data_IF_240945537620
#
_entry.id   IF_240945537620
#
_cell.length_a   1.000
_cell.length_b   1.000
_cell.length_c   1.000
_cell.angle_alpha   90.00
_cell.angle_beta   90.00
_cell.angle_gamma   90.00
#
_symmetry.space_group_name_H-M   'P 1'
#
loop_
_entity.id
_entity.type
_entity.pdbx_description
1 polymer ?
2 non-polymer ?
3 non-polymer ?
4 water ?
#
# COMPACT_ATOMS: atom_id res chain seq x y z
N UNK A 1 10.95 -22.83 17.47
CA UNK A 1 10.10 -21.67 17.04
C UNK A 1 9.23 -22.03 15.83
N UNK A 2 7.92 -21.98 16.03
CA UNK A 2 6.97 -22.29 14.96
C UNK A 2 7.07 -21.27 13.83
N UNK A 3 6.65 -21.69 12.63
CA UNK A 3 6.70 -20.81 11.47
C UNK A 3 5.32 -20.63 10.84
N UNK A 4 4.91 -19.37 10.68
CA UNK A 4 3.62 -19.06 10.08
C UNK A 4 3.66 -19.32 8.58
N UNK A 5 2.52 -19.67 8.01
CA UNK A 5 2.42 -19.92 6.58
C UNK A 5 1.78 -18.74 5.85
N UNK A 6 1.55 -17.64 6.56
CA UNK A 6 0.93 -16.46 5.94
C UNK A 6 1.72 -15.90 4.77
N UNK A 7 3.04 -15.80 4.91
CA UNK A 7 3.85 -15.25 3.82
C UNK A 7 3.80 -16.19 2.61
N UNK A 8 3.85 -17.50 2.87
CA UNK A 8 3.78 -18.49 1.79
C UNK A 8 2.44 -18.38 1.07
N UNK A 9 1.37 -18.22 1.85
CA UNK A 9 0.04 -18.09 1.28
C UNK A 9 -0.08 -16.84 0.42
N UNK A 10 0.53 -15.75 0.86
CA UNK A 10 0.49 -14.52 0.08
C UNK A 10 1.32 -14.71 -1.18
N UNK A 11 2.39 -15.49 -1.07
CA UNK A 11 3.24 -15.76 -2.22
C UNK A 11 2.44 -16.53 -3.28
N UNK A 12 1.62 -17.46 -2.82
CA UNK A 12 0.78 -18.27 -3.71
C UNK A 12 -0.08 -17.36 -4.58
N UNK A 13 -0.57 -16.28 -3.98
CA UNK A 13 -1.42 -15.32 -4.70
C UNK A 13 -0.58 -14.36 -5.52
N UNK A 14 0.74 -14.48 -5.41
CA UNK A 14 1.63 -13.60 -6.15
C UNK A 14 1.66 -12.20 -5.57
N UNK A 15 1.41 -12.08 -4.27
CA UNK A 15 1.41 -10.79 -3.61
C UNK A 15 2.68 -10.42 -2.85
N UNK A 16 3.75 -11.18 -3.04
CA UNK A 16 5.00 -10.88 -2.36
C UNK A 16 6.14 -10.59 -3.33
N UNK A 17 6.57 -9.33 -3.38
CA UNK A 17 7.66 -8.93 -4.27
C UNK A 17 8.99 -9.13 -3.55
N UNK A 18 9.15 -8.46 -2.42
CA UNK A 18 10.36 -8.57 -1.61
C UNK A 18 9.95 -8.63 -0.14
N UNK A 19 10.77 -9.30 0.67
CA UNK A 19 10.52 -9.41 2.10
C UNK A 19 11.86 -9.52 2.82
N UNK A 20 11.97 -8.86 3.97
CA UNK A 20 13.21 -8.88 4.75
C UNK A 20 13.20 -10.05 5.73
N UNK A 21 14.27 -10.83 5.74
CA UNK A 21 14.39 -11.96 6.65
C UNK A 21 13.08 -12.74 6.71
N UNK A 22 12.68 -13.33 5.58
CA UNK A 22 11.42 -14.06 5.54
C UNK A 22 11.30 -15.14 6.63
N UNK A 23 12.37 -15.88 6.87
CA UNK A 23 12.32 -16.93 7.88
C UNK A 23 12.04 -16.37 9.27
N UNK A 24 12.72 -15.29 9.62
CA UNK A 24 12.53 -14.66 10.93
C UNK A 24 11.14 -14.03 11.03
N UNK A 25 10.66 -13.45 9.94
CA UNK A 25 9.34 -12.83 9.94
C UNK A 25 8.25 -13.87 10.12
N UNK A 26 8.37 -14.98 9.39
CA UNK A 26 7.38 -16.06 9.49
C UNK A 26 7.34 -16.62 10.91
N UNK A 27 8.51 -16.69 11.56
CA UNK A 27 8.58 -17.18 12.93
C UNK A 27 7.91 -16.20 13.88
N UNK A 28 8.12 -14.91 13.66
CA UNK A 28 7.51 -13.87 14.51
C UNK A 28 5.99 -13.89 14.36
N UNK A 29 5.53 -14.05 13.13
CA UNK A 29 4.10 -14.08 12.85
C UNK A 29 3.42 -15.24 13.57
N UNK A 30 4.17 -16.31 13.78
CA UNK A 30 3.64 -17.49 14.46
C UNK A 30 3.58 -17.30 15.98
N UNK A 31 4.43 -16.43 16.50
CA UNK A 31 4.47 -16.17 17.94
C UNK A 31 3.14 -15.63 18.45
N UNK A 32 2.44 -14.88 17.60
CA UNK A 32 1.17 -14.32 18.00
C UNK A 32 0.80 -13.17 17.07
N UNK A 33 -0.33 -12.50 17.33
CA UNK A 33 -0.77 -11.37 16.50
C UNK A 33 0.19 -10.20 16.64
N UNK A 34 0.57 -9.60 15.52
CA UNK A 34 1.46 -8.44 15.55
C UNK A 34 0.74 -7.25 14.96
N UNK A 35 1.27 -6.08 15.24
CA UNK A 35 0.72 -4.86 14.68
C UNK A 35 1.60 -4.59 13.47
N UNK A 36 0.98 -4.23 12.35
CA UNK A 36 1.70 -3.90 11.13
C UNK A 36 1.09 -2.62 10.59
N UNK A 37 1.72 -2.01 9.59
CA UNK A 37 1.16 -0.79 9.02
C UNK A 37 1.53 -0.59 7.57
N UNK A 38 0.78 0.29 6.93
CA UNK A 38 1.03 0.68 5.56
C UNK A 38 0.60 2.14 5.53
N UNK A 39 1.35 2.97 4.81
CA UNK A 39 0.99 4.37 4.74
C UNK A 39 0.43 4.74 3.38
N UNK A 40 -0.39 5.79 3.35
CA UNK A 40 -0.98 6.28 2.11
C UNK A 40 -0.90 7.80 2.15
N UNK A 41 -0.34 8.41 1.10
CA UNK A 41 -0.23 9.87 1.06
C UNK A 41 -1.39 10.54 0.35
N UNK A 42 -1.79 11.71 0.86
CA UNK A 42 -2.89 12.53 0.34
C UNK A 42 -2.39 13.33 -0.87
N UNK A 43 -2.18 12.64 -1.98
CA UNK A 43 -1.71 13.29 -3.21
C UNK A 43 -2.93 13.81 -3.97
N UNK A 44 -4.11 13.44 -3.48
CA UNK A 44 -5.37 13.86 -4.07
C UNK A 44 -6.41 13.67 -2.96
N UNK A 45 -7.65 14.05 -3.22
CA UNK A 45 -8.70 13.94 -2.19
C UNK A 45 -9.29 12.54 -2.10
N UNK A 46 -8.61 11.57 -2.72
CA UNK A 46 -9.08 10.19 -2.72
C UNK A 46 -7.96 9.25 -3.14
N UNK A 47 -8.05 7.99 -2.74
CA UNK A 47 -7.05 7.01 -3.14
C UNK A 47 -7.58 6.41 -4.44
N UNK A 48 -6.76 5.66 -5.16
CA UNK A 48 -7.20 5.04 -6.40
C UNK A 48 -6.76 3.58 -6.47
N UNK A 49 -7.01 2.94 -7.61
CA UNK A 49 -6.65 1.53 -7.77
C UNK A 49 -5.20 1.23 -7.46
N UNK A 50 -4.34 2.23 -7.61
CA UNK A 50 -2.92 2.02 -7.32
C UNK A 50 -2.68 1.74 -5.86
N UNK A 51 -3.59 2.17 -4.98
CA UNK A 51 -3.46 1.96 -3.55
C UNK A 51 -4.19 0.72 -3.04
N UNK A 52 -5.09 0.17 -3.86
CA UNK A 52 -5.90 -0.97 -3.46
C UNK A 52 -5.23 -2.27 -3.02
N UNK A 53 -4.26 -2.77 -3.79
CA UNK A 53 -3.60 -4.02 -3.40
C UNK A 53 -3.01 -3.96 -1.99
N UNK A 54 -2.23 -2.92 -1.69
CA UNK A 54 -1.64 -2.82 -0.35
C UNK A 54 -2.72 -2.67 0.72
N UNK A 55 -3.77 -1.92 0.41
CA UNK A 55 -4.88 -1.70 1.34
C UNK A 55 -5.55 -3.03 1.67
N UNK A 56 -5.84 -3.82 0.64
CA UNK A 56 -6.48 -5.11 0.85
C UNK A 56 -5.53 -6.07 1.57
N UNK A 57 -4.23 -5.88 1.39
CA UNK A 57 -3.25 -6.74 2.06
C UNK A 57 -3.29 -6.51 3.58
N UNK A 58 -3.60 -5.28 3.98
CA UNK A 58 -3.71 -4.98 5.41
C UNK A 58 -4.84 -5.84 5.95
N UNK A 59 -5.92 -5.94 5.18
CA UNK A 59 -7.07 -6.74 5.58
C UNK A 59 -6.73 -8.23 5.58
N UNK A 60 -5.89 -8.67 4.64
CA UNK A 60 -5.49 -10.08 4.58
C UNK A 60 -4.75 -10.41 5.87
N UNK A 61 -3.92 -9.48 6.33
CA UNK A 61 -3.19 -9.69 7.57
C UNK A 61 -4.15 -9.69 8.76
N UNK A 62 -5.12 -8.79 8.74
CA UNK A 62 -6.09 -8.74 9.83
C UNK A 62 -6.91 -10.03 9.87
N UNK A 63 -7.23 -10.58 8.70
CA UNK A 63 -8.00 -11.81 8.62
C UNK A 63 -7.22 -12.95 9.28
N UNK A 64 -5.90 -12.86 9.23
CA UNK A 64 -5.03 -13.86 9.82
C UNK A 64 -4.88 -13.62 11.33
N UNK A 65 -5.52 -12.58 11.84
CA UNK A 65 -5.45 -12.29 13.27
C UNK A 65 -4.55 -11.13 13.68
N UNK A 66 -3.86 -10.54 12.72
CA UNK A 66 -2.96 -9.44 13.02
C UNK A 66 -3.69 -8.09 13.05
N UNK A 67 -3.05 -7.10 13.65
CA UNK A 67 -3.63 -5.76 13.81
C UNK A 67 -3.07 -4.76 12.80
N UNK A 68 -3.93 -4.28 11.89
CA UNK A 68 -3.53 -3.31 10.87
C UNK A 68 -3.60 -1.85 11.30
N UNK A 69 -2.56 -1.10 10.94
CA UNK A 69 -2.49 0.32 11.24
C UNK A 69 -2.43 1.03 9.89
N UNK A 70 -3.47 1.80 9.58
CA UNK A 70 -3.52 2.53 8.32
C UNK A 70 -3.09 3.97 8.55
N UNK A 71 -1.91 4.33 8.06
CA UNK A 71 -1.39 5.67 8.24
C UNK A 71 -1.65 6.53 7.01
N UNK A 72 -2.16 7.74 7.23
CA UNK A 72 -2.40 8.69 6.16
C UNK A 72 -1.33 9.77 6.33
N UNK A 73 -0.61 10.07 5.25
CA UNK A 73 0.47 11.03 5.32
C UNK A 73 0.19 12.51 5.41
N UNK A 74 -0.30 12.97 6.56
CA UNK A 74 -0.58 14.38 6.70
C UNK A 74 0.66 15.25 6.52
N UNK A 75 1.81 14.67 6.85
CA UNK A 75 3.08 15.39 6.72
C UNK A 75 3.82 15.01 5.45
N UNK A 76 3.94 13.70 5.21
CA UNK A 76 4.64 13.26 4.01
C UNK A 76 3.94 13.75 2.74
N UNK A 77 2.63 13.97 2.83
CA UNK A 77 1.89 14.46 1.68
C UNK A 77 2.22 15.92 1.40
N UNK A 78 2.97 16.53 2.31
CA UNK A 78 3.36 17.93 2.12
C UNK A 78 4.79 17.98 1.59
N UNK A 79 5.39 16.81 1.40
CA UNK A 79 6.75 16.70 0.92
C UNK A 79 6.81 16.04 -0.47
N UNK A 80 6.21 14.85 -0.59
CA UNK A 80 6.19 14.16 -1.86
C UNK A 80 7.22 13.05 -2.00
N UNK A 81 6.76 11.83 -2.24
CA UNK A 81 7.63 10.66 -2.39
C UNK A 81 8.15 10.57 -3.83
N UNK A 82 9.46 10.76 -4.02
CA UNK A 82 10.10 10.71 -5.34
C UNK A 82 10.39 9.30 -5.86
N UNK A 83 10.19 8.31 -5.01
CA UNK A 83 10.47 6.92 -5.37
C UNK A 83 10.03 6.51 -6.77
N UNK A 84 11.02 6.20 -7.61
CA UNK A 84 10.80 5.79 -8.99
C UNK A 84 9.91 6.71 -9.81
N UNK A 85 9.95 7.99 -9.50
CA UNK A 85 9.17 9.00 -10.22
C UNK A 85 10.14 9.83 -11.05
N UNK A 86 9.73 10.17 -12.28
CA UNK A 86 10.59 10.95 -13.17
C UNK A 86 10.77 12.41 -12.78
N UNK A 87 9.70 13.05 -12.33
CA UNK A 87 9.77 14.46 -11.97
C UNK A 87 9.20 14.79 -10.59
N UNK A 88 9.52 15.99 -10.12
CA UNK A 88 9.06 16.50 -8.82
C UNK A 88 7.55 16.45 -8.72
N UNK A 89 7.04 16.08 -7.54
CA UNK A 89 5.60 16.05 -7.33
C UNK A 89 5.17 17.47 -6.99
N UNK A 90 3.94 17.81 -7.38
CA UNK A 90 3.44 19.15 -7.09
C UNK A 90 3.34 19.36 -5.59
N UNK A 91 3.68 20.57 -5.14
CA UNK A 91 3.58 20.88 -3.72
C UNK A 91 2.19 21.46 -3.47
N UNK A 92 1.43 20.83 -2.58
CA UNK A 92 0.10 21.31 -2.26
C UNK A 92 0.14 22.10 -0.94
N UNK A 93 -0.85 22.96 -0.72
CA UNK A 93 -0.89 23.76 0.49
C UNK A 93 -1.25 22.94 1.73
N UNK A 94 -0.87 23.44 2.90
CA UNK A 94 -1.17 22.75 4.15
C UNK A 94 -2.68 22.65 4.34
N UNK A 95 -3.38 23.75 4.05
CA UNK A 95 -4.84 23.80 4.19
C UNK A 95 -5.53 22.71 3.36
N UNK A 96 -5.09 22.55 2.11
CA UNK A 96 -5.69 21.56 1.23
C UNK A 96 -5.35 20.12 1.62
N UNK A 97 -4.09 19.86 1.96
CA UNK A 97 -3.69 18.51 2.33
C UNK A 97 -4.43 18.07 3.60
N UNK A 98 -4.64 19.00 4.52
CA UNK A 98 -5.34 18.68 5.76
C UNK A 98 -6.74 18.15 5.44
N UNK A 99 -7.42 18.79 4.50
CA UNK A 99 -8.76 18.35 4.14
C UNK A 99 -8.70 16.99 3.43
N UNK A 100 -7.71 16.80 2.56
CA UNK A 100 -7.58 15.53 1.86
C UNK A 100 -7.32 14.38 2.83
N UNK A 101 -6.53 14.64 3.86
CA UNK A 101 -6.22 13.62 4.85
C UNK A 101 -7.53 13.10 5.47
N UNK A 102 -8.39 14.03 5.84
CA UNK A 102 -9.67 13.67 6.45
C UNK A 102 -10.52 12.80 5.53
N UNK A 103 -10.57 13.16 4.25
CA UNK A 103 -11.36 12.39 3.29
C UNK A 103 -10.78 11.00 3.08
N UNK A 104 -9.46 10.93 2.97
CA UNK A 104 -8.80 9.64 2.78
C UNK A 104 -8.96 8.74 4.00
N UNK A 105 -8.83 9.32 5.19
CA UNK A 105 -8.98 8.53 6.41
C UNK A 105 -10.36 7.86 6.43
N UNK A 106 -11.38 8.64 6.10
CA UNK A 106 -12.75 8.13 6.09
C UNK A 106 -12.97 7.10 4.99
N UNK A 107 -12.25 7.24 3.88
CA UNK A 107 -12.36 6.31 2.77
C UNK A 107 -11.71 4.96 3.10
N UNK A 108 -10.64 5.02 3.87
CA UNK A 108 -9.91 3.82 4.28
C UNK A 108 -10.64 2.97 5.33
N UNK A 109 -11.28 3.64 6.28
CA UNK A 109 -11.98 2.98 7.38
C UNK A 109 -12.83 1.75 7.06
N UNK A 110 -13.77 1.87 6.11
CA UNK A 110 -14.64 0.75 5.73
C UNK A 110 -13.91 -0.52 5.28
N UNK A 111 -12.68 -0.36 4.81
CA UNK A 111 -11.89 -1.49 4.34
C UNK A 111 -11.34 -2.37 5.47
N UNK A 112 -11.27 -1.80 6.67
CA UNK A 112 -10.74 -2.56 7.81
C UNK A 112 -11.74 -2.63 8.97
N UNK A 113 -11.55 -3.59 9.87
CA UNK A 113 -12.45 -3.74 11.01
C UNK A 113 -11.85 -3.02 12.20
N UNK A 114 -12.55 -1.99 12.67
CA UNK A 114 -12.11 -1.20 13.81
C UNK A 114 -12.88 -1.64 15.06
N UNK A 115 -13.63 -2.73 14.95
CA UNK A 115 -14.40 -3.22 16.08
C UNK A 115 -14.43 -4.75 16.11
N UNK A 116 -13.26 -5.36 16.25
CA UNK A 116 -13.16 -6.82 16.30
C UNK A 116 -12.20 -7.27 17.39
N UNK A 117 -12.20 -6.57 18.52
CA UNK A 117 -11.32 -6.95 19.60
C UNK A 117 -9.92 -6.36 19.54
N UNK A 118 -8.97 -7.04 20.18
CA UNK A 118 -7.59 -6.55 20.22
C UNK A 118 -6.90 -6.35 18.88
N UNK A 119 -7.36 -7.03 17.82
CA UNK A 119 -6.71 -6.81 16.53
C UNK A 119 -7.49 -5.79 15.70
N UNK A 120 -8.23 -4.93 16.39
CA UNK A 120 -9.00 -3.87 15.75
C UNK A 120 -8.00 -2.90 15.12
N UNK A 121 -8.36 -2.34 13.98
CA UNK A 121 -7.50 -1.42 13.26
C UNK A 121 -7.31 -0.09 13.97
N UNK A 122 -6.24 0.61 13.61
CA UNK A 122 -5.91 1.91 14.17
C UNK A 122 -5.60 2.86 13.03
N UNK A 123 -6.11 4.09 13.12
CA UNK A 123 -5.86 5.12 12.11
C UNK A 123 -4.72 6.00 12.64
N UNK A 124 -3.75 6.30 11.78
CA UNK A 124 -2.63 7.14 12.17
C UNK A 124 -2.39 8.26 11.16
N UNK A 125 -1.68 9.31 11.59
CA UNK A 125 -1.36 10.46 10.74
C UNK A 125 0.00 10.99 11.17
N UNK A 126 1.01 10.90 10.30
CA UNK A 126 2.34 11.37 10.70
C UNK A 126 2.46 12.87 10.93
N UNK A 127 1.38 13.62 10.69
CA UNK A 127 1.42 15.05 10.95
C UNK A 127 1.46 15.23 12.47
N UNK A 128 1.00 14.21 13.19
CA UNK A 128 0.97 14.26 14.64
C UNK A 128 2.37 14.54 15.19
N UNK A 129 3.39 13.92 14.59
CA UNK A 129 4.76 14.12 15.06
C UNK A 129 5.64 15.02 14.21
N UNK A 130 5.28 15.24 12.94
CA UNK A 130 6.08 16.12 12.08
C UNK A 130 5.50 17.53 11.98
N UNK A 131 4.21 17.65 12.24
CA UNK A 131 3.54 18.93 12.15
C UNK A 131 4.03 20.02 13.08
N UNK A 132 4.64 19.62 14.20
CA UNK A 132 5.14 20.59 15.17
C UNK A 132 6.61 20.35 15.52
N UNK A 133 7.28 19.51 14.74
CA UNK A 133 8.69 19.21 15.00
C UNK A 133 9.60 20.32 14.47
N UNK A 134 10.50 20.83 15.31
CA UNK A 134 11.43 21.88 14.89
C UNK A 134 12.45 21.30 13.92
N UNK A 135 12.91 22.12 12.98
CA UNK A 135 13.87 21.68 11.97
C UNK A 135 15.22 21.21 12.52
N UNK A 136 15.74 21.90 13.53
CA UNK A 136 17.02 21.50 14.09
C UNK A 136 16.89 20.14 14.79
N UNK A 137 15.75 19.90 15.43
CA UNK A 137 15.53 18.65 16.13
C UNK A 137 15.49 17.50 15.13
N UNK A 138 14.86 17.74 13.97
CA UNK A 138 14.77 16.73 12.92
C UNK A 138 16.15 16.42 12.34
N UNK A 139 16.85 17.47 11.93
CA UNK A 139 18.17 17.32 11.33
C UNK A 139 19.17 16.60 12.23
N UNK A 140 19.08 16.87 13.53
CA UNK A 140 19.97 16.26 14.52
C UNK A 140 19.54 14.86 14.96
N UNK A 141 18.41 14.79 15.67
CA UNK A 141 17.91 13.53 16.21
C UNK A 141 17.53 12.45 15.21
N UNK A 142 17.22 12.84 13.98
CA UNK A 142 16.87 11.87 12.96
C UNK A 142 17.94 11.87 11.87
N UNK A 143 18.28 13.06 11.39
CA UNK A 143 19.26 13.20 10.33
C UNK A 143 20.65 12.63 10.59
N UNK A 144 21.08 12.61 11.86
CA UNK A 144 22.40 12.09 12.22
C UNK A 144 22.54 10.61 11.88
N UNK A 145 21.41 9.92 11.76
CA UNK A 145 21.41 8.48 11.49
C UNK A 145 21.33 8.13 10.00
N UNK A 146 21.40 9.14 9.15
CA UNK A 146 21.35 8.91 7.71
C UNK A 146 22.61 9.31 6.98
N UNK A 147 23.12 8.37 6.18
CA UNK A 147 24.33 8.58 5.39
C UNK A 147 23.92 9.04 4.00
N UNK A 148 24.41 10.20 3.56
CA UNK A 148 24.06 10.71 2.24
C UNK A 148 24.58 9.79 1.13
N UNK A 149 25.76 9.21 1.33
CA UNK A 149 26.31 8.30 0.33
C UNK A 149 25.34 7.14 0.13
N UNK A 150 24.74 6.65 1.21
CA UNK A 150 23.79 5.56 1.12
C UNK A 150 22.50 6.02 0.46
N UNK A 151 22.01 7.18 0.88
CA UNK A 151 20.79 7.73 0.32
C UNK A 151 20.88 7.91 -1.19
N UNK A 152 22.04 8.35 -1.66
CA UNK A 152 22.24 8.56 -3.09
C UNK A 152 22.23 7.26 -3.87
N UNK A 153 22.54 6.15 -3.19
CA UNK A 153 22.58 4.84 -3.81
C UNK A 153 21.25 4.07 -3.80
N UNK A 154 20.22 4.67 -3.21
CA UNK A 154 18.91 4.00 -3.19
C UNK A 154 18.38 3.95 -4.62
N UNK A 155 18.01 2.75 -5.09
CA UNK A 155 17.51 2.60 -6.45
C UNK A 155 16.31 3.49 -6.75
N UNK A 156 15.51 3.78 -5.74
CA UNK A 156 14.32 4.62 -5.92
C UNK A 156 14.62 6.02 -6.43
N UNK A 157 15.80 6.54 -6.14
CA UNK A 157 16.16 7.88 -6.58
C UNK A 157 17.40 7.94 -7.47
N UNK A 158 17.99 6.78 -7.74
CA UNK A 158 19.19 6.67 -8.56
C UNK A 158 19.04 7.40 -9.90
N UNK A 159 17.92 7.15 -10.57
CA UNK A 159 17.62 7.77 -11.86
C UNK A 159 17.64 9.29 -11.80
N UNK A 160 17.00 9.85 -10.77
CA UNK A 160 16.92 11.29 -10.59
C UNK A 160 18.29 11.95 -10.41
N UNK A 161 19.23 11.18 -9.91
CA UNK A 161 20.57 11.68 -9.66
C UNK A 161 21.56 11.30 -10.76
N UNK A 162 21.17 10.37 -11.63
CA UNK A 162 22.03 9.93 -12.72
C UNK A 162 21.64 10.52 -14.06
N UNK A 163 20.34 10.50 -14.37
CA UNK A 163 19.85 11.04 -15.64
C UNK A 163 20.00 12.55 -15.71
N UNK A 164 20.76 13.01 -16.71
CA UNK A 164 21.00 14.43 -16.90
C UNK A 164 19.74 15.19 -17.31
N UNK A 165 18.69 14.45 -17.65
CA UNK A 165 17.43 15.07 -18.06
C UNK A 165 16.47 15.19 -16.89
N UNK A 166 17.01 15.19 -15.68
CA UNK A 166 16.19 15.33 -14.48
C UNK A 166 17.02 15.51 -13.22
N UNK A 167 16.35 15.86 -12.13
CA UNK A 167 17.04 16.07 -10.85
C UNK A 167 16.07 15.92 -9.71
N UNK A 168 16.55 16.11 -8.47
CA UNK A 168 15.69 15.98 -7.31
C UNK A 168 15.97 17.08 -6.27
N UNK A 169 14.90 17.71 -5.81
CA UNK A 169 14.99 18.78 -4.81
C UNK A 169 15.41 18.22 -3.46
N UNK A 170 15.91 19.10 -2.60
CA UNK A 170 16.30 18.66 -1.26
C UNK A 170 15.02 18.23 -0.56
N UNK A 171 13.91 18.88 -0.92
CA UNK A 171 12.59 18.57 -0.36
C UNK A 171 12.26 17.08 -0.48
N UNK A 172 12.23 16.58 -1.71
CA UNK A 172 11.91 15.19 -1.95
C UNK A 172 13.01 14.22 -1.52
N UNK A 173 14.25 14.69 -1.52
CA UNK A 173 15.38 13.86 -1.11
C UNK A 173 15.23 13.53 0.37
N UNK A 174 14.58 14.41 1.12
CA UNK A 174 14.38 14.20 2.55
C UNK A 174 13.21 13.28 2.89
N UNK A 175 12.34 12.99 1.92
CA UNK A 175 11.17 12.15 2.16
C UNK A 175 11.50 10.82 2.85
N UNK A 176 12.54 10.16 2.35
CA UNK A 176 12.98 8.88 2.90
C UNK A 176 13.13 8.92 4.42
N UNK A 177 13.62 10.03 4.95
CA UNK A 177 13.80 10.17 6.39
C UNK A 177 12.46 10.23 7.13
N UNK A 178 11.48 10.92 6.55
CA UNK A 178 10.16 11.03 7.16
C UNK A 178 9.49 9.66 7.27
N UNK A 179 9.41 8.92 6.17
CA UNK A 179 8.78 7.61 6.20
C UNK A 179 9.59 6.68 7.09
N UNK A 180 10.91 6.91 7.12
CA UNK A 180 11.78 6.09 7.95
C UNK A 180 11.41 6.28 9.41
N UNK A 181 11.28 7.53 9.84
CA UNK A 181 10.95 7.82 11.23
C UNK A 181 9.53 7.35 11.57
N UNK A 182 8.64 7.37 10.58
CA UNK A 182 7.27 6.92 10.79
C UNK A 182 7.29 5.50 11.35
N UNK A 183 8.11 4.63 10.75
CA UNK A 183 8.21 3.23 11.17
C UNK A 183 8.69 3.17 12.63
N UNK A 184 9.72 3.95 12.95
CA UNK A 184 10.25 3.95 14.32
C UNK A 184 9.21 4.45 15.33
N UNK A 185 8.46 5.48 14.93
CA UNK A 185 7.43 6.05 15.79
C UNK A 185 6.29 5.05 16.04
N UNK A 186 5.82 4.40 14.98
CA UNK A 186 4.74 3.43 15.13
C UNK A 186 5.20 2.21 15.94
N UNK A 187 6.49 1.88 15.82
CA UNK A 187 7.04 0.76 16.58
C UNK A 187 7.00 1.14 18.06
N UNK A 188 7.50 2.33 18.37
CA UNK A 188 7.54 2.82 19.74
C UNK A 188 6.15 2.95 20.38
N UNK A 189 5.21 3.55 19.64
CA UNK A 189 3.86 3.75 20.16
C UNK A 189 2.95 2.53 20.21
N UNK A 190 2.84 1.84 19.08
CA UNK A 190 1.94 0.69 18.97
C UNK A 190 2.56 -0.68 18.84
N UNK A 191 3.88 -0.78 18.95
CA UNK A 191 4.53 -2.07 18.82
C UNK A 191 4.51 -2.60 17.39
N UNK A 192 4.41 -1.70 16.42
CA UNK A 192 4.40 -2.09 15.01
C UNK A 192 5.78 -2.69 14.68
N UNK A 193 5.78 -3.93 14.20
CA UNK A 193 7.03 -4.59 13.86
C UNK A 193 7.11 -5.01 12.39
N UNK A 194 6.16 -4.54 11.59
CA UNK A 194 6.14 -4.86 10.16
C UNK A 194 5.48 -3.76 9.36
N UNK A 195 6.08 -3.40 8.23
CA UNK A 195 5.50 -2.40 7.35
C UNK A 195 5.39 -3.05 5.98
N UNK A 196 4.22 -2.92 5.36
CA UNK A 196 4.03 -3.47 4.02
C UNK A 196 3.76 -2.26 3.11
N UNK A 197 3.97 -2.45 1.82
CA UNK A 197 3.76 -1.35 0.89
C UNK A 197 3.93 -1.79 -0.55
N UNK A 198 3.69 -0.84 -1.45
CA UNK A 198 3.83 -1.12 -2.86
C UNK A 198 5.27 -1.41 -3.23
N UNK A 199 5.45 -1.96 -4.43
CA UNK A 199 6.76 -2.33 -4.95
C UNK A 199 7.80 -1.23 -4.92
N UNK A 200 7.37 0.02 -5.11
CA UNK A 200 8.28 1.15 -5.13
C UNK A 200 8.71 1.65 -3.75
N UNK A 201 8.19 1.01 -2.71
CA UNK A 201 8.48 1.42 -1.33
C UNK A 201 9.60 0.68 -0.57
N UNK A 202 10.25 -0.27 -1.22
CA UNK A 202 11.31 -1.04 -0.56
C UNK A 202 12.33 -0.19 0.19
N UNK A 203 12.97 0.73 -0.52
CA UNK A 203 13.96 1.60 0.10
C UNK A 203 13.46 2.47 1.24
N UNK A 204 12.22 2.96 1.16
CA UNK A 204 11.65 3.78 2.24
C UNK A 204 11.39 2.89 3.45
N UNK A 205 11.00 1.64 3.18
CA UNK A 205 10.72 0.69 4.23
C UNK A 205 11.98 0.23 4.96
N UNK A 206 13.04 -0.10 4.21
CA UNK A 206 14.29 -0.54 4.83
C UNK A 206 14.95 0.59 5.64
N UNK A 207 14.75 1.84 5.21
CA UNK A 207 15.31 2.96 5.95
C UNK A 207 14.60 3.00 7.30
N UNK A 208 13.34 2.59 7.30
CA UNK A 208 12.56 2.57 8.54
C UNK A 208 13.03 1.45 9.45
N UNK A 209 13.40 0.33 8.86
CA UNK A 209 13.89 -0.82 9.62
C UNK A 209 15.23 -0.46 10.29
N UNK A 210 16.12 0.17 9.53
CA UNK A 210 17.41 0.55 10.05
C UNK A 210 17.29 1.61 11.15
N UNK A 211 16.46 2.62 10.92
CA UNK A 211 16.29 3.68 11.91
C UNK A 211 15.64 3.16 13.19
N UNK A 212 14.72 2.21 13.05
CA UNK A 212 14.06 1.64 14.23
C UNK A 212 15.11 0.91 15.06
N UNK A 213 16.06 0.27 14.38
CA UNK A 213 17.13 -0.43 15.08
C UNK A 213 18.07 0.56 15.75
N UNK A 214 18.42 1.63 15.03
CA UNK A 214 19.33 2.65 15.55
C UNK A 214 18.74 3.45 16.71
N UNK A 215 17.44 3.74 16.63
CA UNK A 215 16.79 4.52 17.67
C UNK A 215 16.27 3.71 18.85
N UNK A 216 15.62 2.58 18.58
CA UNK A 216 15.03 1.79 19.66
C UNK A 216 15.60 0.39 19.87
N UNK A 217 16.58 0.00 19.06
CA UNK A 217 17.19 -1.31 19.19
C UNK A 217 16.19 -2.46 19.02
N UNK A 218 15.19 -2.26 18.16
CA UNK A 218 14.20 -3.30 17.91
C UNK A 218 14.29 -3.77 16.47
N UNK A 219 14.15 -5.07 16.27
CA UNK A 219 14.20 -5.63 14.92
C UNK A 219 12.79 -5.62 14.33
N UNK A 220 12.60 -4.89 13.24
CA UNK A 220 11.29 -4.84 12.59
C UNK A 220 11.44 -5.36 11.16
N UNK A 221 10.33 -5.64 10.50
CA UNK A 221 10.38 -6.20 9.15
C UNK A 221 9.64 -5.42 8.08
N UNK A 222 9.90 -5.78 6.83
CA UNK A 222 9.26 -5.12 5.70
C UNK A 222 8.88 -6.09 4.61
N UNK A 223 7.81 -5.77 3.89
CA UNK A 223 7.33 -6.60 2.80
C UNK A 223 6.65 -5.72 1.76
N UNK A 224 7.00 -5.90 0.49
CA UNK A 224 6.37 -5.12 -0.57
C UNK A 224 5.58 -6.01 -1.49
N UNK A 225 4.49 -5.45 -2.03
CA UNK A 225 3.66 -6.19 -2.97
C UNK A 225 4.20 -5.85 -4.35
N UNK A 226 4.05 -6.77 -5.31
CA UNK A 226 4.54 -6.52 -6.66
C UNK A 226 3.85 -5.41 -7.43
N UNK A 227 4.53 -4.93 -8.46
CA UNK A 227 4.00 -3.90 -9.33
C UNK A 227 2.86 -4.59 -10.07
N UNK A 228 1.66 -4.04 -10.01
CA UNK A 228 0.55 -4.65 -10.71
C UNK A 228 0.71 -4.32 -12.19
N UNK A 229 0.80 -5.35 -13.01
CA UNK A 229 0.99 -5.14 -14.44
C UNK A 229 -0.08 -5.82 -15.29
N UNK A 230 -0.18 -5.36 -16.53
CA UNK A 230 -1.13 -5.95 -17.48
C UNK A 230 -0.31 -6.61 -18.58
N UNK A 231 -0.79 -7.74 -19.08
CA UNK A 231 -0.09 -8.47 -20.14
C UNK A 231 0.28 -7.61 -21.35
N UNK A 232 -0.57 -6.65 -21.71
CA UNK A 232 -0.29 -5.80 -22.86
C UNK A 232 0.76 -4.72 -22.61
N UNK A 233 1.36 -4.73 -21.42
CA UNK A 233 2.38 -3.76 -21.09
C UNK A 233 1.94 -2.36 -20.70
N UNK A 234 0.64 -2.06 -20.76
CA UNK A 234 0.21 -0.71 -20.37
C UNK A 234 0.03 -0.60 -18.85
N UNK A 235 -0.01 0.64 -18.36
CA UNK A 235 -0.14 0.90 -16.93
C UNK A 235 -1.50 0.50 -16.35
N UNK A 236 -1.47 -0.30 -15.29
CA UNK A 236 -2.69 -0.74 -14.64
C UNK A 236 -3.38 0.41 -13.91
N UNK A 237 -4.71 0.42 -13.95
CA UNK A 237 -5.46 1.45 -13.27
C UNK A 237 -5.52 2.78 -14.00
N UNK A 238 -4.89 2.84 -15.17
CA UNK A 238 -4.88 4.05 -15.96
C UNK A 238 -5.81 3.94 -17.16
N UNK A 239 -6.72 4.91 -17.31
CA UNK A 239 -7.66 4.91 -18.42
C UNK A 239 -7.51 6.23 -19.17
N UNK A 240 -8.28 6.41 -20.24
CA UNK A 240 -8.23 7.64 -21.02
C UNK A 240 -8.72 8.81 -20.18
N UNK A 241 -9.62 8.52 -19.24
CA UNK A 241 -10.17 9.57 -18.40
C UNK A 241 -9.40 9.79 -17.11
N UNK A 242 -8.23 9.16 -16.99
CA UNK A 242 -7.44 9.32 -15.79
C UNK A 242 -7.43 8.09 -14.91
N UNK A 243 -7.29 8.29 -13.61
CA UNK A 243 -7.25 7.17 -12.67
C UNK A 243 -8.62 6.65 -12.29
N UNK A 244 -8.65 5.45 -11.71
CA UNK A 244 -9.88 4.84 -11.26
C UNK A 244 -9.91 5.06 -9.75
N UNK A 245 -10.66 6.06 -9.33
CA UNK A 245 -10.75 6.41 -7.91
C UNK A 245 -11.64 5.49 -7.08
N UNK A 246 -11.36 5.43 -5.78
CA UNK A 246 -12.13 4.60 -4.86
C UNK A 246 -13.34 5.38 -4.35
N UNK A 247 -13.33 6.69 -4.63
CA UNK A 247 -14.41 7.59 -4.22
C UNK A 247 -15.53 7.49 -5.26
N UNK A 248 -16.73 7.06 -4.83
CA UNK A 248 -17.89 6.91 -5.71
C UNK A 248 -18.27 8.21 -6.42
N UNK A 249 -17.97 9.33 -5.78
CA UNK A 249 -18.27 10.64 -6.36
C UNK A 249 -17.29 11.01 -7.47
N UNK A 250 -16.14 10.35 -7.50
CA UNK A 250 -15.14 10.63 -8.52
C UNK A 250 -15.23 9.59 -9.64
N UNK A 251 -15.43 8.34 -9.24
CA UNK A 251 -15.60 7.22 -10.17
C UNK A 251 -16.79 6.45 -9.64
N UNK A 252 -17.89 6.50 -10.37
CA UNK A 252 -19.11 5.82 -9.92
C UNK A 252 -18.97 4.32 -9.81
N UNK A 253 -19.74 3.70 -8.92
CA UNK A 253 -19.69 2.24 -8.73
C UNK A 253 -19.94 1.54 -10.07
N UNK A 254 -20.84 2.13 -10.86
CA UNK A 254 -21.16 1.56 -12.16
C UNK A 254 -19.93 1.57 -13.06
N UNK A 255 -19.24 2.70 -13.10
CA UNK A 255 -18.03 2.85 -13.92
C UNK A 255 -16.93 1.95 -13.38
N UNK A 256 -16.90 1.80 -12.05
CA UNK A 256 -15.90 0.97 -11.38
C UNK A 256 -16.10 -0.49 -11.80
N UNK A 257 -17.36 -0.93 -11.78
CA UNK A 257 -17.70 -2.29 -12.16
C UNK A 257 -17.36 -2.53 -13.63
N UNK A 258 -17.60 -1.52 -14.46
CA UNK A 258 -17.30 -1.61 -15.89
C UNK A 258 -15.80 -1.76 -16.14
N UNK A 259 -14.98 -1.10 -15.32
CA UNK A 259 -13.53 -1.19 -15.46
C UNK A 259 -13.06 -2.63 -15.30
N UNK A 260 -13.63 -3.34 -14.32
CA UNK A 260 -13.25 -4.72 -14.06
C UNK A 260 -13.79 -5.69 -15.12
N UNK A 261 -14.98 -5.43 -15.62
CA UNK A 261 -15.56 -6.28 -16.65
C UNK A 261 -14.66 -6.24 -17.89
N UNK A 262 -13.99 -5.11 -18.08
CA UNK A 262 -13.11 -4.93 -19.23
C UNK A 262 -11.76 -5.62 -19.10
N UNK A 263 -11.50 -6.24 -17.95
CA UNK A 263 -10.23 -6.93 -17.71
C UNK A 263 -9.91 -7.96 -18.80
N UNK A 264 -8.66 -7.95 -19.28
CA UNK A 264 -8.22 -8.88 -20.32
C UNK A 264 -8.16 -10.32 -19.78
N UNK A 265 -8.40 -11.29 -20.64
CA UNK A 265 -8.36 -12.70 -20.22
C UNK A 265 -7.00 -13.04 -19.62
N UNK A 266 -5.94 -12.46 -20.18
CA UNK A 266 -4.59 -12.73 -19.71
C UNK A 266 -4.32 -12.25 -18.28
N UNK A 267 -5.05 -11.23 -17.84
CA UNK A 267 -4.85 -10.66 -16.50
C UNK A 267 -5.91 -11.02 -15.46
N UNK A 268 -7.09 -11.42 -15.91
CA UNK A 268 -8.20 -11.69 -15.01
C UNK A 268 -7.97 -12.68 -13.86
N UNK A 269 -7.30 -13.80 -14.11
CA UNK A 269 -7.09 -14.79 -13.06
C UNK A 269 -6.06 -14.29 -12.04
N UNK A 270 -5.07 -13.55 -12.54
CA UNK A 270 -4.03 -12.99 -11.70
C UNK A 270 -4.67 -11.90 -10.85
N UNK A 271 -5.55 -11.10 -11.47
CA UNK A 271 -6.23 -10.03 -10.76
C UNK A 271 -7.19 -10.54 -9.69
N UNK A 272 -7.77 -11.72 -9.92
CA UNK A 272 -8.66 -12.31 -8.92
C UNK A 272 -7.87 -12.61 -7.65
N UNK A 273 -6.61 -13.00 -7.83
CA UNK A 273 -5.74 -13.29 -6.68
C UNK A 273 -5.30 -12.01 -5.98
N UNK A 274 -5.02 -10.97 -6.75
CA UNK A 274 -4.57 -9.70 -6.20
C UNK A 274 -5.67 -8.90 -5.49
N UNK A 275 -6.84 -8.85 -6.11
CA UNK A 275 -7.95 -8.06 -5.61
C UNK A 275 -9.12 -8.69 -4.88
N UNK A 276 -9.15 -10.01 -4.71
CA UNK A 276 -10.28 -10.62 -4.02
C UNK A 276 -9.84 -11.57 -2.92
N UNK A 277 -10.81 -12.03 -2.15
CA UNK A 277 -10.54 -12.96 -1.06
C UNK A 277 -10.97 -14.38 -1.38
N UNK A 278 -11.20 -14.65 -2.66
CA UNK A 278 -11.56 -16.00 -3.09
C UNK A 278 -10.32 -16.84 -2.86
N UNK A 279 -10.51 -18.10 -2.49
CA UNK A 279 -9.39 -19.00 -2.24
C UNK A 279 -8.65 -19.30 -3.53
N UNK A 280 -7.38 -19.69 -3.42
CA UNK A 280 -6.60 -20.03 -4.60
C UNK A 280 -7.23 -21.23 -5.28
N UNK A 281 -7.78 -22.13 -4.48
CA UNK A 281 -8.43 -23.31 -5.01
C UNK A 281 -9.62 -22.91 -5.89
N UNK A 282 -10.43 -21.99 -5.39
CA UNK A 282 -11.59 -21.54 -6.15
C UNK A 282 -11.20 -20.84 -7.45
N UNK A 283 -10.19 -19.98 -7.38
CA UNK A 283 -9.74 -19.25 -8.56
C UNK A 283 -9.16 -20.21 -9.61
N UNK A 284 -8.36 -21.16 -9.18
CA UNK A 284 -7.78 -22.14 -10.10
C UNK A 284 -8.88 -22.95 -10.79
N UNK A 285 -9.91 -23.33 -10.02
CA UNK A 285 -11.01 -24.09 -10.58
C UNK A 285 -11.79 -23.26 -11.59
N UNK A 286 -11.90 -21.96 -11.31
CA UNK A 286 -12.60 -21.03 -12.18
C UNK A 286 -11.85 -20.90 -13.51
N UNK A 287 -10.52 -20.83 -13.44
CA UNK A 287 -9.73 -20.70 -14.65
C UNK A 287 -9.88 -21.95 -15.52
N UNK A 288 -9.89 -23.11 -14.88
CA UNK A 288 -10.06 -24.37 -15.59
C UNK A 288 -11.46 -24.40 -16.21
N UNK A 289 -12.44 -23.95 -15.43
CA UNK A 289 -13.82 -23.89 -15.89
C UNK A 289 -13.94 -23.09 -17.17
N UNK A 290 -13.35 -21.90 -17.18
CA UNK A 290 -13.41 -21.03 -18.36
C UNK A 290 -12.63 -21.64 -19.52
N UNK A 291 -11.60 -22.39 -19.19
CA UNK A 291 -10.76 -23.02 -20.21
C UNK A 291 -11.52 -24.06 -21.04
N UNK A 292 -12.41 -24.80 -20.41
CA UNK A 292 -13.16 -25.84 -21.12
C UNK A 292 -14.68 -25.68 -21.19
N UNK A 293 -15.18 -24.49 -20.89
CA UNK A 293 -16.63 -24.28 -20.92
C UNK A 293 -17.20 -24.05 -22.32
N UNK A 294 -16.43 -23.39 -23.17
CA UNK A 294 -16.91 -23.09 -24.51
C UNK A 294 -17.82 -21.88 -24.45
N UNK A 295 -17.90 -21.27 -23.27
CA UNK A 295 -18.74 -20.10 -23.04
C UNK A 295 -17.87 -18.88 -22.72
N UNK A 296 -18.48 -17.72 -22.62
CA UNK A 296 -17.72 -16.52 -22.29
C UNK A 296 -17.15 -16.77 -20.89
N UNK A 297 -15.91 -16.33 -20.64
CA UNK A 297 -15.33 -16.54 -19.31
C UNK A 297 -16.15 -15.81 -18.25
N UNK A 298 -16.39 -16.46 -17.12
CA UNK A 298 -17.16 -15.78 -16.09
C UNK A 298 -16.24 -15.09 -15.09
N UNK A 299 -14.93 -15.24 -15.31
CA UNK A 299 -13.94 -14.62 -14.44
C UNK A 299 -14.08 -13.11 -14.34
N UNK A 300 -14.27 -12.44 -15.48
CA UNK A 300 -14.42 -10.97 -15.46
C UNK A 300 -15.62 -10.54 -14.63
N UNK A 301 -16.74 -11.25 -14.78
CA UNK A 301 -17.95 -10.94 -14.05
C UNK A 301 -17.76 -11.20 -12.56
N UNK A 302 -17.05 -12.27 -12.23
CA UNK A 302 -16.80 -12.61 -10.83
C UNK A 302 -15.87 -11.58 -10.21
N UNK A 303 -14.83 -11.19 -10.95
CA UNK A 303 -13.87 -10.19 -10.47
C UNK A 303 -14.58 -8.86 -10.24
N UNK A 304 -15.38 -8.43 -11.20
CA UNK A 304 -16.10 -7.17 -11.08
C UNK A 304 -17.03 -7.16 -9.89
N UNK A 305 -17.73 -8.28 -9.68
CA UNK A 305 -18.66 -8.41 -8.57
C UNK A 305 -17.90 -8.33 -7.23
N UNK A 306 -16.83 -9.10 -7.13
CA UNK A 306 -16.01 -9.15 -5.92
C UNK A 306 -15.39 -7.82 -5.49
N UNK A 307 -14.65 -7.19 -6.38
CA UNK A 307 -14.00 -5.93 -6.07
C UNK A 307 -14.99 -4.79 -5.85
N UNK A 308 -16.02 -4.73 -6.68
CA UNK A 308 -17.01 -3.67 -6.54
C UNK A 308 -17.66 -3.75 -5.15
N UNK A 309 -17.91 -4.96 -4.67
CA UNK A 309 -18.51 -5.13 -3.35
C UNK A 309 -17.51 -4.71 -2.26
N UNK A 310 -16.25 -5.07 -2.42
CA UNK A 310 -15.22 -4.72 -1.45
C UNK A 310 -15.02 -3.21 -1.36
N UNK A 311 -15.12 -2.54 -2.50
CA UNK A 311 -14.91 -1.10 -2.56
C UNK A 311 -16.14 -0.24 -2.31
N UNK A 312 -17.29 -0.66 -2.84
CA UNK A 312 -18.51 0.13 -2.67
C UNK A 312 -19.65 -0.58 -1.96
N UNK A 313 -19.37 -1.78 -1.44
CA UNK A 313 -20.37 -2.53 -0.73
C UNK A 313 -21.53 -3.05 -1.57
N UNK A 314 -22.51 -3.66 -0.90
CA UNK A 314 -23.67 -4.19 -1.60
C UNK A 314 -24.41 -3.11 -2.39
N UNK A 315 -24.48 -1.91 -1.83
CA UNK A 315 -25.16 -0.81 -2.51
C UNK A 315 -24.50 -0.46 -3.83
N UNK A 316 -23.18 -0.41 -3.83
CA UNK A 316 -22.44 -0.09 -5.03
C UNK A 316 -22.63 -1.18 -6.07
N UNK A 317 -22.64 -2.43 -5.62
CA UNK A 317 -22.81 -3.56 -6.52
C UNK A 317 -24.19 -3.48 -7.17
N UNK A 318 -25.18 -3.02 -6.39
CA UNK A 318 -26.52 -2.89 -6.91
C UNK A 318 -26.60 -1.72 -7.91
N UNK A 319 -25.89 -0.64 -7.60
CA UNK A 319 -25.87 0.52 -8.49
C UNK A 319 -25.17 0.22 -9.80
N UNK A 320 -24.36 -0.84 -9.83
CA UNK A 320 -23.63 -1.21 -11.03
C UNK A 320 -24.51 -1.84 -12.10
N UNK A 321 -25.74 -2.18 -11.74
CA UNK A 321 -26.68 -2.80 -12.68
C UNK A 321 -27.86 -1.88 -12.95
N UNK A 322 -27.67 -0.58 -12.73
CA UNK A 322 -28.72 0.42 -12.92
C UNK A 322 -28.18 1.66 -13.62
X LIG B 1 0.51 8.55 -6.84
X LIG B 1 0.88 8.38 -8.26
X LIG B 1 1.51 7.87 -5.99
X LIG B 1 -0.82 7.95 -6.60
X LIG B 1 0.47 9.98 -6.50
X LIG C 1 5.43 6.66 0.57
X LIG C 1 4.14 5.91 0.44
X LIG C 1 3.56 6.15 -0.94
X LIG C 1 2.55 5.49 -1.27
X LIG C 1 3.14 6.39 1.51
X LIG C 1 3.65 6.28 2.93
X LIG C 1 4.08 5.06 3.44
X LIG C 1 3.71 7.40 3.76
X LIG C 1 4.56 4.95 4.74
X LIG C 1 4.18 7.30 5.05
X LIG C 1 4.60 6.08 5.54
X LIG C 1 5.05 5.98 6.85
X LIG C 1 4.10 7.02 -1.66
#
# INVERSE_FOLDING_TARGET
MASSNLIKQLQERGLVAQVTDEEALAERLAQGPIALYCGFDPTADSLHLGHLVPLLCLKRFQQAGHKPVALVGGATGLIGDPSFKAAERKLNTEETVQEWVDKIRKQVAPFLDFDCGENSAIAANNYDWFGNMNVLTFLRDIGKHFSVNQMINKEAVKQRLNREDQGISFTEFSYNLLQGYDFACLNKQYGVVLQIGGSDQWGNITSGIDLTRRLHQNQVFGLTVPLITKADGTKFGKTEGGAVWLDPKKTSPYKFYQFWINTADADVYRFLKFFTFMSIEEINALEEEDKNSGKAPRAQYVLAEQVTRLVHGEEGLQAAKR
SO4 S O1 O2 O3 O4
TYR N CA C O CB CG CD1 CD2 CE1 CE2 CZ OH OXT
#
